data_IF_884557972401
#
_entry.id   IF_884557972401
#
_cell.length_a   1.000
_cell.length_b   1.000
_cell.length_c   1.000
_cell.angle_alpha   90.00
_cell.angle_beta   90.00
_cell.angle_gamma   90.00
#
_symmetry.space_group_name_H-M   'P 1'
#
loop_
_entity.id
_entity.type
_entity.pdbx_description
1 polymer ?
#
# COMPACT_ATOMS: atom_id res chain seq x y z
N UNK A 1 -29.94 -16.62 56.69
CA UNK A 1 -29.06 -15.11 56.43
C UNK A 1 -29.63 -14.13 57.27
N UNK A 2 -28.58 -13.58 57.83
CA UNK A 2 -29.02 -12.07 58.68
C UNK A 2 -28.79 -11.02 57.90
N UNK A 3 -29.22 -10.10 58.46
CA UNK A 3 -29.28 -8.52 57.88
C UNK A 3 -27.57 -8.05 57.90
N UNK A 4 -26.47 -8.41 59.03
CA UNK A 4 -25.24 -8.54 58.59
C UNK A 4 -24.60 -8.93 57.53
N UNK A 5 -25.16 -10.15 57.26
CA UNK A 5 -24.23 -10.77 56.19
C UNK A 5 -24.86 -10.18 55.10
N UNK A 6 -25.87 -9.74 54.87
CA UNK A 6 -26.10 -9.07 53.08
C UNK A 6 -25.58 -7.96 53.34
N UNK A 7 -25.35 -7.02 54.36
CA UNK A 7 -24.43 -6.32 54.48
C UNK A 7 -23.20 -6.04 53.84
N UNK A 8 -22.31 -7.50 54.67
CA UNK A 8 -20.62 -7.66 54.16
C UNK A 8 -20.87 -7.78 52.80
N UNK A 9 -22.09 -8.52 52.09
CA UNK A 9 -21.94 -9.03 50.77
C UNK A 9 -21.94 -7.87 50.08
N UNK A 10 -22.83 -6.99 50.28
CA UNK A 10 -23.28 -5.43 49.46
C UNK A 10 -21.78 -4.61 49.39
N UNK A 11 -21.09 -4.81 51.15
CA UNK A 11 -19.74 -3.78 51.15
C UNK A 11 -18.40 -4.44 50.11
N UNK A 12 -18.63 -5.80 50.05
CA UNK A 12 -17.83 -6.64 49.15
C UNK A 12 -18.13 -6.26 47.74
N UNK A 13 -19.37 -6.47 47.39
CA UNK A 13 -19.75 -6.12 46.01
C UNK A 13 -19.54 -4.87 45.41
N UNK A 14 -19.74 -3.24 46.48
CA UNK A 14 -18.78 -2.01 46.30
C UNK A 14 -17.68 -2.17 46.05
N UNK A 15 -16.88 -2.50 46.77
CA UNK A 15 -15.42 -2.58 46.77
C UNK A 15 -14.71 -3.33 45.69
N UNK A 16 -15.33 -4.22 44.94
CA UNK A 16 -15.10 -4.94 43.59
C UNK A 16 -15.39 -4.09 42.66
N UNK A 17 -16.70 -3.23 42.65
CA UNK A 17 -17.14 -2.68 41.70
C UNK A 17 -16.31 -1.06 41.72
N UNK A 18 -15.86 -0.62 42.88
CA UNK A 18 -14.53 0.57 42.91
C UNK A 18 -13.84 0.19 42.17
N UNK A 19 -12.93 -1.25 42.60
CA UNK A 19 -11.86 -1.30 41.53
C UNK A 19 -11.46 -1.61 40.56
N UNK A 20 -13.02 -2.11 39.75
CA UNK A 20 -13.53 -2.11 38.66
C UNK A 20 -13.24 -0.77 37.93
N UNK A 21 -14.04 0.08 38.18
CA UNK A 21 -14.06 1.41 37.78
C UNK A 21 -12.61 2.11 37.86
N UNK A 22 -12.03 2.08 39.32
CA UNK A 22 -10.35 2.54 38.71
C UNK A 22 -9.62 1.89 37.68
N UNK A 23 -9.57 0.88 38.02
CA UNK A 23 -9.17 0.15 36.79
C UNK A 23 -9.22 0.29 35.67
N UNK A 24 -10.69 0.64 35.17
CA UNK A 24 -11.37 1.41 33.88
C UNK A 24 -10.72 2.74 33.52
N UNK A 25 -10.49 3.60 34.50
CA UNK A 25 -10.29 4.92 34.06
C UNK A 25 -8.70 4.67 34.27
N UNK A 26 -8.12 3.82 34.55
CA UNK A 26 -6.42 4.06 34.62
C UNK A 26 -6.41 3.15 32.78
N UNK A 27 -7.24 2.42 32.54
CA UNK A 27 -7.22 2.23 31.00
C UNK A 27 -7.64 3.01 30.23
N UNK A 28 -8.40 4.19 30.63
CA UNK A 28 -8.64 5.29 29.42
C UNK A 28 -7.82 6.34 29.48
N UNK A 29 -7.10 6.49 30.79
CA UNK A 29 -5.79 7.23 30.91
C UNK A 29 -4.88 6.68 29.85
N UNK A 30 -4.29 5.61 29.89
CA UNK A 30 -3.45 4.89 29.24
C UNK A 30 -3.46 4.99 27.66
N UNK A 31 -5.09 4.73 27.34
CA UNK A 31 -5.12 4.53 25.89
C UNK A 31 -5.43 6.30 25.52
N UNK A 32 -5.87 7.17 25.79
CA UNK A 32 -6.05 8.52 26.04
C UNK A 32 -4.31 8.90 25.11
N UNK A 33 -3.26 8.68 26.24
CA UNK A 33 -2.06 8.62 26.11
C UNK A 33 -1.51 8.51 24.85
N UNK A 34 -1.52 6.68 24.18
CA UNK A 34 -1.49 6.18 23.48
C UNK A 34 -2.01 6.79 21.84
N UNK A 35 -3.10 7.21 21.80
CA UNK A 35 -4.50 7.51 21.04
C UNK A 35 -3.46 9.61 20.42
N UNK A 36 -3.01 10.18 21.70
CA UNK A 36 -2.69 11.04 21.10
C UNK A 36 -0.70 11.21 20.91
N UNK A 37 -0.30 10.22 21.14
CA UNK A 37 1.04 9.67 20.23
C UNK A 37 0.97 9.19 19.05
N UNK A 38 -0.28 8.65 18.54
CA UNK A 38 -0.50 8.53 17.39
C UNK A 38 -0.75 9.10 16.32
N UNK A 39 -1.36 10.53 16.84
CA UNK A 39 -2.20 11.21 16.02
C UNK A 39 -0.45 12.49 16.28
N UNK A 40 0.10 12.62 17.01
CA UNK A 40 1.13 13.21 16.84
C UNK A 40 2.04 12.65 15.75
N UNK A 41 2.21 11.34 15.62
CA UNK A 41 3.45 10.60 14.66
C UNK A 41 2.27 10.57 13.33
N UNK A 42 1.02 10.93 13.52
CA UNK A 42 0.67 10.99 11.59
C UNK A 42 0.28 12.01 11.44
N UNK A 43 0.59 13.60 12.62
CA UNK A 43 0.99 14.52 12.32
C UNK A 43 2.14 14.70 11.67
N UNK A 44 3.56 13.91 12.44
CA UNK A 44 4.76 14.15 11.83
C UNK A 44 5.12 13.47 10.43
N UNK A 45 4.17 12.44 10.04
CA UNK A 45 3.99 11.49 8.76
C UNK A 45 3.86 12.80 7.99
N UNK A 46 2.41 12.92 8.06
CA UNK A 46 2.04 14.61 7.02
C UNK A 46 3.02 15.61 6.52
N UNK A 47 3.73 16.25 7.86
CA UNK A 47 4.62 16.96 7.09
C UNK A 47 5.53 16.36 6.68
N UNK A 48 6.31 15.29 6.74
CA UNK A 48 7.55 14.93 6.25
C UNK A 48 6.90 14.31 4.38
N UNK A 49 5.91 14.10 4.68
CA UNK A 49 5.26 14.00 3.09
C UNK A 49 4.81 15.05 2.22
N UNK A 50 4.63 16.37 2.96
CA UNK A 50 4.19 18.05 2.26
C UNK A 50 6.17 18.02 2.07
N UNK A 51 7.24 17.80 2.81
CA UNK A 51 8.50 17.93 2.87
C UNK A 51 9.16 17.32 1.51
N UNK A 52 8.47 16.08 1.38
CA UNK A 52 9.14 15.06 0.16
C UNK A 52 8.95 15.72 -1.13
N UNK A 53 7.44 15.77 -1.00
CA UNK A 53 6.62 16.60 -2.21
C UNK A 53 7.12 18.16 -2.46
N UNK A 54 7.59 18.94 -1.38
CA UNK A 54 8.42 20.01 -2.08
C UNK A 54 9.42 19.85 -2.67
N UNK A 55 10.40 18.68 -2.25
CA UNK A 55 11.65 18.35 -2.58
C UNK A 55 11.69 17.69 -3.85
N UNK A 56 10.27 17.30 -4.14
CA UNK A 56 10.15 16.95 -5.75
C UNK A 56 10.25 17.94 -6.55
N UNK A 57 10.77 17.86 -7.44
CA UNK A 57 10.87 19.16 -8.71
C UNK A 57 9.46 19.18 -9.15
N UNK A 58 8.78 20.62 -9.23
CA UNK A 58 7.17 20.48 -9.82
C UNK A 58 7.41 19.83 -11.14
N UNK A 59 6.82 18.32 -11.02
CA UNK A 59 6.28 17.48 -11.93
C UNK A 59 5.41 18.51 -12.81
N UNK A 60 5.87 18.45 -14.38
CA UNK A 60 5.04 18.98 -15.57
C UNK A 60 4.06 19.07 -15.35
N UNK A 61 2.61 19.66 -15.14
CA UNK A 61 1.57 20.09 -15.68
C UNK A 61 0.42 18.36 -15.23
N UNK A 62 -0.80 18.10 -15.07
CA UNK A 62 -1.48 17.16 -15.28
C UNK A 62 -1.17 16.02 -15.81
N UNK A 63 -0.39 16.47 -16.82
CA UNK A 63 -0.19 14.94 -17.98
C UNK A 63 0.86 13.98 -16.76
N UNK A 64 1.66 13.62 -15.79
CA UNK A 64 1.72 13.31 -15.05
C UNK A 64 0.84 12.78 -14.60
N UNK A 65 -0.08 12.19 -13.44
CA UNK A 65 -0.88 11.68 -13.08
C UNK A 65 -2.01 10.98 -13.95
N UNK A 66 -1.85 11.17 -15.20
CA UNK A 66 -3.00 9.91 -16.41
C UNK A 66 -0.70 9.43 -16.75
N UNK A 67 -0.07 10.03 -16.69
CA UNK A 67 0.94 8.82 -16.81
C UNK A 67 1.54 7.95 -15.80
N UNK A 68 1.22 8.30 -14.58
CA UNK A 68 1.44 7.70 -13.19
C UNK A 68 0.27 6.07 -13.57
N UNK A 69 -0.80 6.98 -13.60
CA UNK A 69 -2.10 5.61 -13.76
C UNK A 69 -1.60 4.71 -14.87
N UNK A 70 -1.23 5.01 -15.95
CA UNK A 70 -0.64 4.22 -17.02
C UNK A 70 0.44 3.46 -16.80
N UNK A 71 1.59 3.77 -15.87
CA UNK A 71 2.43 2.93 -15.68
C UNK A 71 2.39 1.48 -14.32
N UNK A 72 1.14 1.99 -13.46
CA UNK A 72 0.20 1.80 -12.73
C UNK A 72 -0.72 0.32 -13.78
N UNK A 73 -1.26 0.63 -14.19
CA UNK A 73 -2.25 0.16 -15.21
C UNK A 73 -1.33 -1.01 -16.02
N UNK A 74 0.07 -0.60 -16.72
CA UNK A 74 0.64 -1.44 -17.25
C UNK A 74 1.35 -2.42 -16.01
N UNK A 75 1.98 -2.22 -14.68
CA UNK A 75 2.61 -3.36 -13.88
C UNK A 75 1.48 -3.93 -12.95
N UNK A 76 0.31 -3.02 -12.77
CA UNK A 76 -1.06 -4.38 -12.84
C UNK A 76 -1.02 -5.14 -13.81
N UNK A 77 -1.80 -5.36 -15.24
CA UNK A 77 -1.07 -6.54 -16.23
C UNK A 77 -0.55 -7.42 -16.61
N UNK A 78 0.85 -7.27 -15.66
CA UNK A 78 1.97 -8.14 -15.69
C UNK A 78 1.63 -9.02 -14.37
N UNK A 79 1.15 -8.59 -13.11
CA UNK A 79 0.99 -8.73 -12.23
C UNK A 79 -0.44 -10.14 -12.71
N UNK A 80 -1.26 -9.25 -13.00
CA UNK A 80 -2.37 -10.53 -13.40
C UNK A 80 -2.23 -11.80 -14.00
N UNK A 81 -1.05 -11.67 -15.07
CA UNK A 81 -0.74 -12.31 -16.17
C UNK A 81 0.87 -12.24 -16.26
N UNK A 82 1.48 -13.17 -14.78
CA UNK A 82 2.73 -12.46 -14.78
C UNK A 82 3.45 -14.41 -16.18
N UNK A 83 2.87 -15.18 -16.16
CA UNK A 83 3.05 -16.38 -17.11
C UNK A 83 2.89 -15.54 -18.98
N UNK A 84 2.36 -14.89 -19.30
CA UNK A 84 1.85 -14.22 -20.45
C UNK A 84 2.95 -12.98 -20.66
N UNK A 85 3.30 -13.22 -22.28
CA UNK A 85 4.28 -12.68 -23.08
C UNK A 85 3.43 -11.63 -24.01
N UNK A 86 3.07 -10.55 -23.42
CA UNK A 86 2.65 -9.61 -24.11
C UNK A 86 3.58 -8.27 -25.43
N UNK A 87 3.16 -8.76 -26.37
CA UNK A 87 3.32 -7.24 -27.57
C UNK A 87 2.67 -5.78 -26.64
N UNK A 88 3.50 -5.38 -27.42
CA UNK A 88 3.18 -3.79 -27.21
C UNK A 88 1.68 -3.35 -27.69
N UNK A 89 1.32 -4.10 -28.79
CA UNK A 89 -0.27 -3.67 -29.22
C UNK A 89 -0.89 -4.61 -28.52
N UNK A 90 -0.97 -5.73 -28.53
CA UNK A 90 -2.20 -6.60 -27.71
C UNK A 90 -2.10 -5.81 -26.24
N UNK A 91 -1.02 -5.31 -25.32
CA UNK A 91 -1.02 -4.57 -24.12
C UNK A 91 -1.65 -3.36 -24.24
N UNK A 92 -2.00 -2.71 -24.98
CA UNK A 92 -2.46 -1.67 -25.35
C UNK A 92 -4.09 -1.50 -25.77
N UNK A 93 -4.17 -2.58 -26.30
CA UNK A 93 -5.77 -3.53 -26.49
C UNK A 93 -6.51 -3.52 -25.25
N UNK A 94 -5.40 -4.66 -24.87
CA UNK A 94 -6.35 -4.82 -23.53
C UNK A 94 -6.24 -3.64 -22.18
N UNK A 95 -5.43 -2.65 -22.09
CA UNK A 95 -5.26 -1.48 -21.23
C UNK A 95 -6.61 -0.48 -22.05
N UNK A 96 -6.94 -0.71 -23.38
CA UNK A 96 -8.08 0.36 -23.64
C UNK A 96 -6.88 1.87 -23.69
N UNK A 97 -5.88 1.22 -24.04
CA UNK A 97 -4.02 2.40 -24.40
C UNK A 97 -4.88 2.77 -26.21
N UNK A 98 -4.80 4.08 -26.66
CA UNK A 98 -4.56 4.17 -27.72
C UNK A 98 -3.46 3.51 -28.66
N UNK A 99 -3.54 2.67 -29.59
CA UNK A 99 -3.46 1.98 -30.89
C UNK A 99 -2.49 2.52 -31.74
N UNK A 100 -2.32 3.89 -31.87
CA UNK A 100 -1.69 4.69 -33.03
C UNK A 100 -0.34 4.80 -32.91
N UNK A 101 0.82 5.11 -33.92
CA UNK A 101 2.09 4.63 -33.56
C UNK A 101 2.56 5.61 -32.75
N UNK A 102 2.57 6.96 -32.28
CA UNK A 102 3.21 7.69 -31.44
C UNK A 102 2.72 6.88 -30.06
N UNK A 103 1.54 6.62 -30.02
CA UNK A 103 1.25 6.05 -28.34
C UNK A 103 2.01 4.55 -28.64
N UNK A 104 1.91 3.98 -29.23
CA UNK A 104 2.52 2.54 -29.20
C UNK A 104 4.30 2.93 -28.87
N UNK A 105 5.02 3.73 -29.31
CA UNK A 105 6.36 4.09 -29.12
C UNK A 105 6.43 4.88 -27.80
N UNK A 106 5.53 5.77 -27.36
CA UNK A 106 5.61 5.21 -25.57
C UNK A 106 5.12 5.04 -25.11
N UNK A 107 4.17 3.74 -24.91
CA UNK A 107 4.39 2.62 -24.25
C UNK A 107 5.42 1.84 -24.63
N UNK A 108 5.99 1.76 -25.32
CA UNK A 108 7.38 1.13 -25.95
C UNK A 108 8.49 1.48 -24.95
N UNK A 109 9.02 2.57 -24.88
CA UNK A 109 9.61 3.42 -24.10
C UNK A 109 9.33 2.88 -22.78
N UNK A 110 8.20 3.04 -22.33
CA UNK A 110 7.85 2.88 -20.55
C UNK A 110 7.89 1.41 -20.11
N UNK A 111 8.24 0.14 -21.14
CA UNK A 111 8.25 -1.04 -21.01
C UNK A 111 9.54 -0.93 -20.94
N UNK A 112 10.49 -0.72 -21.88
CA UNK A 112 12.21 -0.92 -21.56
C UNK A 112 12.50 -0.52 -20.78
N UNK A 113 11.99 0.92 -19.96
CA UNK A 113 12.13 1.35 -18.61
C UNK A 113 12.10 0.76 -17.72
N UNK A 114 10.53 -0.32 -17.85
CA UNK A 114 10.47 -1.61 -16.40
C UNK A 114 11.48 -2.49 -16.59
N UNK A 115 11.69 -2.80 -17.92
CA UNK A 115 12.61 -4.04 -18.28
C UNK A 115 13.98 -3.80 -17.51
N UNK A 116 14.32 -2.45 -18.08
CA UNK A 116 15.73 -2.11 -17.20
C UNK A 116 16.26 -1.76 -15.58
N UNK A 117 14.75 -1.31 -15.09
CA UNK A 117 14.46 -1.53 -13.66
C UNK A 117 14.50 -2.61 -12.91
N UNK A 118 14.31 -4.00 -14.36
CA UNK A 118 14.00 -5.44 -13.47
C UNK A 118 12.48 -5.49 -12.99
N UNK A 119 11.49 -4.77 -13.58
CA UNK A 119 10.27 -5.56 -13.19
C UNK A 119 10.30 -6.27 -14.74
N UNK A 120 10.69 -5.99 -15.50
CA UNK A 120 10.12 -6.95 -16.71
C UNK A 120 11.10 -7.69 -17.42
N UNK A 121 10.95 -8.71 -18.14
CA UNK A 121 11.96 -9.31 -18.92
C UNK A 121 11.81 -9.17 -20.07
N UNK A 122 12.73 -9.23 -21.39
CA UNK A 122 12.67 -9.20 -22.65
C UNK A 122 12.82 -10.02 -22.89
N UNK A 123 11.94 -11.09 -23.76
CA UNK A 123 11.79 -12.48 -24.08
C UNK A 123 12.15 -12.71 -25.98
N UNK A 124 11.68 -11.51 -26.33
CA UNK A 124 12.31 -11.19 -27.28
C UNK A 124 11.87 -9.63 -28.21
N UNK A 125 12.18 -9.27 -29.26
CA UNK A 125 12.33 -7.78 -29.71
C UNK A 125 10.72 -7.32 -29.30
N UNK A 126 10.21 -6.41 -28.68
CA UNK A 126 8.91 -5.94 -28.76
C UNK A 126 8.26 -7.24 -27.93
N UNK A 127 8.70 -7.75 -27.10
CA UNK A 127 7.43 -9.01 -26.26
C UNK A 127 7.89 -8.37 -25.06
N UNK A 128 6.89 -8.31 -24.13
CA UNK A 128 7.95 -7.87 -22.53
C UNK A 128 6.67 -9.16 -21.73
N UNK A 129 7.58 -10.09 -20.68
CA UNK A 129 6.65 -11.02 -19.67
C UNK A 129 7.09 -10.50 -18.11
N UNK A 130 6.30 -10.76 -17.46
CA UNK A 130 6.87 -9.98 -15.90
C UNK A 130 8.13 -11.16 -15.41
N UNK A 131 8.93 -10.30 -14.34
CA UNK A 131 10.18 -10.91 -14.30
C UNK A 131 9.47 -12.01 -13.13
N UNK A 132 9.29 -12.78 -13.33
CA UNK A 132 9.15 -13.96 -11.86
C UNK A 132 10.84 -14.83 -11.77
N UNK A 133 11.09 -14.54 -10.47
CA UNK A 133 12.51 -15.35 -9.66
C UNK A 133 12.28 -16.69 -10.59
N UNK A 134 12.93 -17.15 -11.30
CA UNK A 134 13.04 -18.25 -12.03
C UNK A 134 14.13 -19.23 -10.64
N UNK A 135 13.36 -20.20 -10.15
CA UNK A 135 14.14 -21.36 -9.40
C UNK A 135 15.39 -21.97 -10.25
N UNK A 136 16.50 -21.57 -9.40
CA UNK A 136 17.62 -22.00 -10.52
C UNK A 136 17.50 -23.54 -10.53
N UNK A 137 17.88 -23.70 -11.65
CA UNK A 137 18.32 -25.24 -12.10
C UNK A 137 19.54 -25.86 -11.75
N UNK A 138 18.92 -26.72 -10.14
CA UNK A 138 20.12 -27.06 -9.83
C UNK A 138 20.68 -28.33 -10.85
N UNK A 139 22.15 -28.12 -11.04
CA UNK A 139 23.03 -28.69 -12.28
C UNK A 139 23.09 -30.36 -11.48
N UNK A 140 22.64 -30.70 -12.74
CA UNK A 140 22.81 -32.58 -12.54
C UNK A 140 23.59 -32.97 -11.47
#
# INVERSE_FOLDING_TARGET
MNVSELLRLLQTEHDETAARADNLREQIERLTTALAEAEARLTELAATRKVIDGLTPPDHEPTSAKTDTVYQRIVTAFNEHPKKVFRVHDLNEQLGLPTDEPSINVTRSRLGRLARQGFLTQPGRGRYQKRTYRPLKTRS
#
